data_IF_856604799915
#
_entry.id   IF_856604799915
#
_cell.length_a   1.000
_cell.length_b   1.000
_cell.length_c   1.000
_cell.angle_alpha   90.00
_cell.angle_beta   90.00
_cell.angle_gamma   90.00
#
_symmetry.space_group_name_H-M   'P 1'
#
loop_
_entity.id
_entity.type
_entity.pdbx_description
1 polymer ?
#
# COMPACT_ATOMS: atom_id res chain seq x y z
N UNK A 1 14.56 43.77 75.46
CA UNK A 1 15.66 42.41 74.61
C UNK A 1 16.14 43.05 73.59
N UNK A 2 17.21 43.92 73.25
CA UNK A 2 17.76 43.88 72.05
C UNK A 2 17.35 44.05 71.02
N UNK A 3 16.74 45.26 70.14
CA UNK A 3 17.70 45.82 68.69
C UNK A 3 17.02 45.65 67.90
N UNK A 4 16.83 47.24 67.03
CA UNK A 4 18.06 47.67 65.66
C UNK A 4 17.49 46.96 64.50
N UNK A 5 16.74 47.44 63.14
CA UNK A 5 17.34 49.07 62.70
C UNK A 5 16.05 48.60 61.85
N UNK A 6 15.87 49.88 61.47
CA UNK A 6 14.89 50.73 60.10
C UNK A 6 16.00 50.86 58.90
N UNK A 7 15.28 50.16 57.32
CA UNK A 7 15.39 50.89 56.52
C UNK A 7 14.64 50.78 55.32
N UNK A 8 14.00 51.50 54.41
CA UNK A 8 13.23 51.47 52.87
C UNK A 8 14.81 51.59 52.05
N UNK A 9 14.22 51.10 50.93
CA UNK A 9 14.96 51.39 49.29
C UNK A 9 14.18 50.65 48.40
N UNK A 10 13.58 50.81 47.74
CA UNK A 10 13.44 51.28 46.42
C UNK A 10 13.89 50.54 45.13
N UNK A 11 13.49 49.73 44.80
CA UNK A 11 13.52 49.29 42.56
C UNK A 11 15.20 49.57 42.39
N UNK A 12 15.14 48.25 41.65
CA UNK A 12 15.87 48.07 40.10
C UNK A 12 15.45 46.61 39.75
N UNK A 13 14.91 47.20 38.42
CA UNK A 13 14.27 45.94 37.63
C UNK A 13 15.63 45.60 36.84
N UNK A 14 15.76 44.24 37.16
CA UNK A 14 16.72 43.15 36.27
C UNK A 14 16.30 43.04 34.88
N UNK A 15 16.74 43.47 33.75
CA UNK A 15 16.80 42.83 32.63
C UNK A 15 17.46 41.80 33.14
N UNK A 16 17.32 40.61 32.14
CA UNK A 16 18.40 39.42 32.86
C UNK A 16 18.12 39.29 31.32
N UNK A 17 19.51 39.96 30.31
CA UNK A 17 20.07 39.85 28.90
C UNK A 17 20.52 38.07 28.88
N UNK A 18 19.84 38.08 27.78
CA UNK A 18 20.59 36.30 26.51
C UNK A 18 21.93 36.13 26.89
N UNK A 19 22.25 35.22 27.31
CA UNK A 19 23.07 34.15 26.39
C UNK A 19 23.29 33.15 27.67
N UNK A 20 23.46 31.54 26.49
CA UNK A 20 24.18 30.60 26.77
C UNK A 20 23.31 30.05 25.71
N UNK A 21 24.16 29.85 24.61
CA UNK A 21 24.40 28.93 23.71
C UNK A 21 23.81 27.34 23.36
N UNK A 22 22.92 27.38 22.78
CA UNK A 22 22.46 26.06 21.98
C UNK A 22 22.32 26.24 20.46
N UNK A 23 23.17 26.36 19.59
CA UNK A 23 22.97 26.30 18.19
C UNK A 23 21.42 25.15 17.68
N UNK A 24 20.62 25.94 18.11
CA UNK A 24 19.41 25.28 17.22
C UNK A 24 18.84 25.91 15.99
N UNK A 25 19.53 25.11 14.85
CA UNK A 25 19.60 25.77 13.74
C UNK A 25 18.03 26.19 13.67
N UNK A 26 17.41 27.88 12.79
CA UNK A 26 16.42 28.41 13.32
C UNK A 26 15.88 27.43 12.04
N UNK A 27 14.75 27.21 12.14
CA UNK A 27 13.43 26.34 11.12
C UNK A 27 13.17 27.60 10.28
N UNK A 28 13.92 26.85 8.99
CA UNK A 28 13.41 27.72 7.69
C UNK A 28 12.05 27.57 7.19
N UNK A 29 11.76 29.40 6.74
CA UNK A 29 10.63 29.88 6.36
C UNK A 29 9.74 29.11 5.57
N UNK A 30 10.49 28.17 4.70
CA UNK A 30 9.63 26.92 3.80
C UNK A 30 8.88 25.52 4.88
N UNK A 31 9.49 25.52 5.65
CA UNK A 31 9.20 24.33 6.99
C UNK A 31 8.02 24.91 7.45
N UNK A 32 8.42 26.44 7.79
CA UNK A 32 6.89 27.17 8.33
C UNK A 32 6.14 26.86 8.01
N UNK A 33 6.02 27.48 6.41
CA UNK A 33 5.17 27.21 5.24
C UNK A 33 4.45 25.89 5.25
N UNK A 34 4.74 24.99 5.63
CA UNK A 34 4.54 23.38 4.88
C UNK A 34 3.74 23.08 5.96
N UNK A 35 4.51 23.35 7.55
CA UNK A 35 3.72 23.45 8.75
C UNK A 35 1.96 23.89 8.85
N UNK A 36 1.71 24.92 7.57
CA UNK A 36 0.44 25.83 7.49
C UNK A 36 -0.66 25.20 6.76
N UNK A 37 0.20 23.86 5.81
CA UNK A 37 -0.65 23.42 4.49
C UNK A 37 -0.38 21.68 4.49
N UNK A 38 0.00 21.07 5.75
CA UNK A 38 -0.20 19.92 5.73
C UNK A 38 -1.29 18.77 6.38
N UNK A 39 -1.90 20.02 7.21
CA UNK A 39 -3.47 19.44 7.79
C UNK A 39 -4.51 20.53 6.97
N UNK A 40 -5.40 19.99 6.72
CA UNK A 40 -6.70 20.92 6.28
C UNK A 40 -6.89 21.80 7.36
N UNK A 41 -7.78 22.88 7.71
CA UNK A 41 -8.45 23.56 8.69
C UNK A 41 -9.40 22.45 9.17
N UNK A 42 -9.47 22.29 10.44
CA UNK A 42 -10.74 21.09 10.87
C UNK A 42 -10.28 19.98 10.71
N UNK A 43 -9.38 19.39 10.16
CA UNK A 43 -8.96 18.33 10.07
C UNK A 43 -8.12 17.26 11.31
N UNK A 44 -8.51 15.98 11.35
CA UNK A 44 -7.99 15.05 12.35
C UNK A 44 -7.49 14.31 12.12
N UNK A 45 -6.25 13.83 12.29
CA UNK A 45 -5.63 12.92 11.98
C UNK A 45 -4.65 11.89 12.83
N UNK A 46 -4.95 10.72 12.78
CA UNK A 46 -3.81 9.71 13.45
C UNK A 46 -2.49 9.86 12.60
N UNK A 47 -1.48 10.11 13.36
CA UNK A 47 -0.20 10.04 13.22
C UNK A 47 0.52 9.07 13.68
N UNK A 48 0.78 7.95 13.11
CA UNK A 48 1.01 6.62 14.28
C UNK A 48 2.64 6.83 14.44
N UNK A 49 3.33 7.70 13.61
CA UNK A 49 4.80 7.71 14.09
C UNK A 49 5.17 9.15 13.75
N UNK A 50 6.05 9.96 14.34
CA UNK A 50 6.69 10.72 13.84
C UNK A 50 7.14 10.93 12.49
N UNK A 51 6.58 12.12 12.10
CA UNK A 51 6.55 12.31 10.26
C UNK A 51 7.62 12.51 9.81
N UNK A 52 8.62 13.26 10.76
CA UNK A 52 10.40 12.87 10.13
C UNK A 52 11.17 12.03 10.14
N UNK A 53 10.44 10.39 10.92
CA UNK A 53 11.17 9.32 11.09
C UNK A 53 10.92 9.00 8.96
N UNK A 54 9.42 9.22 8.75
CA UNK A 54 8.56 8.89 7.42
C UNK A 54 9.34 10.10 6.39
N UNK A 55 9.63 11.22 6.67
CA UNK A 55 10.31 12.10 5.47
C UNK A 55 11.23 11.48 5.65
N UNK A 56 12.29 11.03 6.58
CA UNK A 56 13.61 10.95 5.93
C UNK A 56 13.87 9.43 5.66
N UNK A 57 12.73 8.30 5.31
CA UNK A 57 12.68 7.33 4.12
C UNK A 57 12.73 7.50 3.33
N UNK A 58 11.12 8.72 2.88
CA UNK A 58 10.27 8.80 1.86
C UNK A 58 11.02 10.05 1.30
N UNK A 59 11.48 11.01 1.43
CA UNK A 59 12.16 11.96 0.61
C UNK A 59 13.38 12.66 0.07
N UNK A 60 14.37 12.12 1.36
CA UNK A 60 15.56 11.95 1.74
C UNK A 60 16.39 13.25 1.52
N UNK A 61 17.44 13.27 1.06
CA UNK A 61 18.24 14.09 1.12
C UNK A 61 18.26 15.17 -0.24
N UNK A 62 16.86 15.50 -0.79
CA UNK A 62 16.73 15.98 -1.93
C UNK A 62 16.04 17.12 -1.33
N UNK A 63 15.27 17.53 -0.33
CA UNK A 63 14.68 18.98 0.49
C UNK A 63 16.24 19.41 0.87
N UNK A 64 16.18 20.80 0.15
CA UNK A 64 16.94 21.80 0.81
C UNK A 64 16.78 22.63 2.24
N UNK A 65 15.63 22.22 2.70
CA UNK A 65 14.98 22.79 3.90
C UNK A 65 15.69 21.89 4.99
N UNK A 66 15.57 23.07 5.94
CA UNK A 66 16.10 21.96 7.52
C UNK A 66 15.06 21.46 8.58
N UNK A 67 14.11 20.77 7.42
CA UNK A 67 13.04 19.95 8.28
C UNK A 67 13.41 19.07 9.20
N UNK A 68 14.51 18.46 9.52
CA UNK A 68 15.15 18.25 10.53
C UNK A 68 15.04 18.96 11.80
N UNK A 69 15.24 19.89 11.83
CA UNK A 69 15.51 20.90 13.26
C UNK A 69 14.11 20.97 13.51
N UNK A 70 12.59 20.22 12.86
CA UNK A 70 11.63 20.51 13.62
C UNK A 70 11.65 19.85 15.18
N UNK A 71 10.78 19.80 16.28
CA UNK A 71 10.74 18.62 17.38
C UNK A 71 10.02 17.72 16.82
N UNK A 72 10.31 16.65 17.63
CA UNK A 72 9.37 14.99 17.66
C UNK A 72 8.24 15.22 18.40
N UNK A 73 6.77 15.13 17.24
CA UNK A 73 5.89 15.50 18.19
C UNK A 73 5.58 13.83 19.25
N UNK A 74 5.33 14.16 20.55
CA UNK A 74 4.66 12.94 21.92
C UNK A 74 6.11 11.55 21.75
N UNK A 75 7.02 12.51 21.45
CA UNK A 75 8.30 11.60 21.77
C UNK A 75 8.97 10.66 20.54
N UNK A 76 7.76 10.55 19.40
CA UNK A 76 7.45 9.47 18.62
C UNK A 76 6.73 8.70 18.53
N UNK A 77 5.75 8.78 19.76
CA UNK A 77 4.68 8.13 19.83
C UNK A 77 3.52 8.04 19.09
N UNK A 78 2.38 7.33 18.50
CA UNK A 78 1.26 7.58 18.26
C UNK A 78 0.21 8.56 18.80
N UNK A 79 -0.11 9.68 17.68
CA UNK A 79 -0.39 10.92 18.14
C UNK A 79 -1.85 11.20 17.30
N UNK A 80 -3.11 11.77 17.96
CA UNK A 80 -4.01 12.35 17.29
C UNK A 80 -3.65 13.87 17.50
N UNK A 81 -3.34 14.16 16.13
CA UNK A 81 -3.56 15.92 15.86
C UNK A 81 -4.55 16.39 15.04
N UNK A 82 -4.79 17.40 15.53
CA UNK A 82 -5.97 18.43 15.15
C UNK A 82 -5.86 19.68 14.57
N UNK A 83 -5.79 20.21 13.66
CA UNK A 83 -5.40 21.22 12.98
C UNK A 83 -6.88 22.34 13.17
N UNK A 84 -6.50 23.39 13.68
CA UNK A 84 -7.85 24.52 13.90
C UNK A 84 -7.62 26.28 14.00
N UNK A 85 -8.45 26.62 13.03
CA UNK A 85 -8.17 28.05 13.08
C UNK A 85 -8.75 28.93 14.22
N UNK A 86 -9.94 27.73 14.56
CA UNK A 86 -11.08 28.65 15.48
C UNK A 86 -10.93 28.08 16.75
N UNK A 87 -10.34 26.64 17.68
CA UNK A 87 -10.06 26.13 18.20
C UNK A 87 -8.85 26.62 18.89
N UNK A 88 -8.70 27.04 20.12
CA UNK A 88 -7.55 27.12 20.61
C UNK A 88 -6.99 26.08 20.86
N UNK A 89 -5.35 26.11 20.18
CA UNK A 89 -4.69 24.74 20.64
C UNK A 89 -4.11 24.06 21.86
N UNK A 90 -4.37 22.91 22.21
CA UNK A 90 -4.67 22.01 23.42
C UNK A 90 -3.22 22.24 24.29
N UNK A 91 -2.04 23.00 23.37
CA UNK A 91 -0.70 22.81 24.05
C UNK A 91 0.52 21.38 23.96
N UNK A 92 -0.46 20.60 23.73
CA UNK A 92 0.38 19.34 23.33
C UNK A 92 1.36 19.31 22.55
N UNK A 93 1.16 20.12 21.13
CA UNK A 93 2.40 20.08 20.64
C UNK A 93 3.66 20.68 21.08
N UNK A 94 5.28 20.44 20.26
CA UNK A 94 5.73 21.41 20.58
C UNK A 94 5.31 22.83 19.96
N UNK A 95 6.17 23.77 20.45
CA UNK A 95 5.54 25.05 20.41
C UNK A 95 5.36 25.81 18.61
N UNK A 96 5.88 25.10 17.98
CA UNK A 96 6.62 25.68 16.19
C UNK A 96 4.79 24.76 15.88
N UNK A 97 4.12 23.30 16.07
CA UNK A 97 3.01 23.15 15.84
C UNK A 97 2.05 23.30 16.63
N UNK A 98 1.96 24.08 17.74
CA UNK A 98 1.35 24.91 18.42
C UNK A 98 0.68 26.09 17.74
N UNK A 99 1.77 26.95 17.34
CA UNK A 99 2.09 28.24 16.62
C UNK A 99 1.18 28.12 15.62
N UNK A 100 1.06 27.07 14.77
CA UNK A 100 0.56 26.72 13.76
C UNK A 100 -1.06 26.19 13.83
N UNK A 101 -1.23 26.20 14.83
CA UNK A 101 -2.43 26.21 15.39
C UNK A 101 -2.87 24.43 15.72
N UNK A 102 -2.01 23.34 16.07
CA UNK A 102 -2.04 22.49 15.71
C UNK A 102 -2.30 21.64 17.60
N UNK A 103 -3.36 20.95 17.79
CA UNK A 103 -3.24 20.53 19.26
C UNK A 103 -2.81 18.92 18.93
N UNK A 104 -1.93 18.52 19.43
CA UNK A 104 -1.56 17.45 19.62
C UNK A 104 -2.27 16.23 20.86
N UNK A 105 -2.34 14.98 20.63
CA UNK A 105 -2.75 13.99 21.73
C UNK A 105 -2.01 12.81 21.88
N UNK A 106 -1.02 12.61 23.00
CA UNK A 106 -0.20 11.62 22.54
C UNK A 106 -1.36 10.28 23.16
N UNK A 107 -0.90 9.20 22.08
CA UNK A 107 -0.96 7.76 22.52
C UNK A 107 -0.33 7.50 23.47
N UNK A 108 -0.93 7.04 24.76
CA UNK A 108 0.29 6.66 25.45
C UNK A 108 0.03 4.76 25.45
N UNK A 109 0.70 3.87 25.82
CA UNK A 109 0.85 2.50 25.89
C UNK A 109 1.34 1.80 24.51
N UNK A 110 1.75 2.41 23.50
CA UNK A 110 2.06 2.49 22.37
C UNK A 110 3.50 2.04 21.54
N UNK A 111 4.24 2.61 22.27
CA UNK A 111 5.73 2.51 22.53
C UNK A 111 6.37 1.32 22.85
N UNK A 112 6.01 0.21 23.51
CA UNK A 112 6.36 -0.94 24.15
C UNK A 112 5.76 -2.14 23.18
N UNK A 113 4.36 -1.89 22.49
CA UNK A 113 3.54 -2.96 22.43
C UNK A 113 4.09 -3.44 20.32
N UNK A 114 3.93 -4.38 20.05
CA UNK A 114 4.33 -5.20 18.86
C UNK A 114 2.98 -5.33 18.49
N UNK A 115 1.85 -5.14 18.94
CA UNK A 115 0.74 -5.34 18.19
C UNK A 115 -0.03 -3.91 18.64
N UNK A 116 -0.61 -3.09 17.60
CA UNK A 116 -1.75 -1.68 17.66
C UNK A 116 -2.53 -2.38 17.47
N UNK A 117 -3.39 -1.51 18.06
CA UNK A 117 -4.94 -1.71 17.83
C UNK A 117 -5.46 -0.04 17.94
N UNK A 118 -6.25 0.37 16.99
CA UNK A 118 -6.95 1.43 17.12
C UNK A 118 -8.12 1.62 16.21
N UNK A 119 -9.17 1.83 17.50
CA UNK A 119 -10.56 2.19 17.21
C UNK A 119 -10.41 3.40 17.15
N UNK A 120 -11.47 3.77 15.83
CA UNK A 120 -11.49 5.20 15.42
C UNK A 120 -13.39 5.18 14.97
N UNK A 121 -13.75 6.50 15.01
CA UNK A 121 -14.97 6.72 14.71
C UNK A 121 -15.07 8.02 13.93
N UNK A 122 -16.17 8.36 13.29
CA UNK A 122 -15.88 9.65 12.52
C UNK A 122 -16.48 10.93 12.78
N UNK A 123 -15.15 11.96 13.01
CA UNK A 123 -15.72 13.29 13.73
C UNK A 123 -16.62 13.95 13.49
N UNK A 124 -17.66 14.37 14.09
CA UNK A 124 -19.19 14.87 13.48
C UNK A 124 -18.64 16.59 13.73
N UNK A 125 -18.26 16.86 15.04
CA UNK A 125 -17.78 17.90 15.50
C UNK A 125 -16.23 18.17 15.80
N UNK A 126 -16.07 19.65 15.72
CA UNK A 126 -14.63 20.17 16.17
C UNK A 126 -14.78 20.77 18.15
N UNK A 127 -14.27 19.60 18.33
CA UNK A 127 -14.13 19.99 20.27
C UNK A 127 -12.52 19.93 20.58
N UNK A 128 -12.64 20.74 21.92
CA UNK A 128 -11.15 20.45 22.19
C UNK A 128 -10.67 19.35 22.98
N UNK A 129 -9.49 19.16 22.33
CA UNK A 129 -8.79 17.83 22.43
C UNK A 129 -8.19 17.25 23.57
N UNK A 130 -8.19 16.40 24.45
CA UNK A 130 -7.25 16.10 26.14
C UNK A 130 -5.57 16.01 24.94
N UNK A 131 -4.45 16.12 25.93
CA UNK A 131 -2.94 16.02 25.89
C UNK A 131 -2.71 14.63 25.92
N UNK A 132 -3.61 13.51 26.36
CA UNK A 132 -2.95 11.81 26.07
C UNK A 132 -4.22 11.40 25.97
N UNK A 133 -3.94 9.92 25.46
CA UNK A 133 -5.45 9.04 25.54
C UNK A 133 -4.51 7.67 25.65
N UNK A 134 -5.31 6.69 26.34
CA UNK A 134 -4.57 5.62 26.60
C UNK A 134 -4.87 5.09 25.57
N UNK A 135 -3.67 3.34 25.66
CA UNK A 135 -3.91 2.54 24.36
C UNK A 135 -5.98 1.79 24.86
N UNK A 136 -6.42 2.04 23.29
CA UNK A 136 -7.78 1.12 23.08
C UNK A 136 -8.50 2.36 22.99
N UNK A 137 -8.51 3.71 23.51
CA UNK A 137 -9.07 4.76 23.19
C UNK A 137 -9.86 4.57 21.67
N UNK A 138 -11.04 5.33 21.61
CA UNK A 138 -11.91 5.16 20.41
C UNK A 138 -11.47 6.98 20.20
N UNK A 139 -11.05 6.89 18.65
CA UNK A 139 -9.97 8.49 18.04
C UNK A 139 -11.61 8.93 17.27
N UNK A 140 -11.71 10.29 17.41
CA UNK A 140 -12.35 10.42 16.81
C UNK A 140 -11.82 10.80 15.30
N UNK A 141 -11.46 10.96 13.73
CA UNK A 141 -10.62 11.35 12.93
C UNK A 141 -12.01 11.50 11.77
N UNK A 142 -11.26 12.49 10.44
CA UNK A 142 -11.59 12.72 9.78
C UNK A 142 -10.54 12.00 8.50
N UNK A 143 -9.51 11.91 8.92
CA UNK A 143 -8.54 11.57 7.57
C UNK A 143 -7.61 10.32 8.37
N UNK A 144 -7.18 9.81 7.97
CA UNK A 144 -5.83 8.33 8.10
C UNK A 144 -4.51 9.21 7.27
N UNK A 145 -3.73 9.34 7.88
CA UNK A 145 -2.25 9.82 7.07
C UNK A 145 -1.46 8.10 7.14
N UNK A 146 -1.06 7.90 5.77
CA UNK A 146 -0.45 6.58 6.30
C UNK A 146 0.58 6.24 6.78
N UNK A 147 0.05 4.81 7.34
CA UNK A 147 0.56 4.34 8.50
C UNK A 147 2.12 3.42 8.16
N UNK A 148 3.32 4.49 8.75
CA UNK A 148 4.50 3.68 8.72
C UNK A 148 4.74 3.19 9.94
N UNK A 149 5.20 1.41 9.49
CA UNK A 149 4.95 0.89 10.62
C UNK A 149 6.39 0.49 11.30
N UNK A 150 6.75 0.63 12.35
CA UNK A 150 7.99 0.14 12.96
C UNK A 150 8.50 -1.70 12.78
N UNK A 151 9.65 -1.21 12.49
CA UNK A 151 10.65 -3.15 12.32
C UNK A 151 9.93 -4.11 13.24
N UNK A 152 9.61 -3.51 14.03
CA UNK A 152 9.52 -4.64 15.44
C UNK A 152 8.06 -4.69 15.53
N UNK A 153 7.07 -4.30 14.99
CA UNK A 153 5.83 -4.69 14.54
C UNK A 153 4.89 -5.35 13.83
N UNK A 154 4.37 -6.45 14.70
CA UNK A 154 3.94 -8.14 14.28
C UNK A 154 2.62 -7.75 13.81
N UNK A 155 1.44 -6.87 14.02
CA UNK A 155 -0.01 -6.63 14.21
C UNK A 155 -0.17 -5.20 13.85
N UNK A 156 -1.07 -4.75 13.03
CA UNK A 156 -1.40 -3.41 13.14
C UNK A 156 -3.44 -4.08 13.23
N UNK A 157 -3.75 -3.40 13.68
CA UNK A 157 -5.55 -3.59 14.22
C UNK A 157 -6.39 -2.13 13.78
N UNK A 158 -7.52 -1.80 13.30
CA UNK A 158 -8.03 -0.29 13.18
C UNK A 158 -9.23 -1.07 12.62
N UNK A 159 -9.86 -0.60 13.67
CA UNK A 159 -11.27 -0.96 14.31
C UNK A 159 -12.77 0.04 13.58
N UNK A 160 -13.14 0.68 12.92
CA UNK A 160 -14.35 1.74 13.08
C UNK A 160 -15.46 1.13 13.98
N UNK A 161 -15.72 1.90 15.17
CA UNK A 161 -16.76 1.57 16.06
C UNK A 161 -18.22 2.70 15.24
N UNK A 162 -19.53 1.55 15.96
CA UNK A 162 -20.33 1.91 15.30
C UNK A 162 -21.14 0.90 14.58
N UNK A 163 -22.31 0.82 14.17
CA UNK A 163 -23.58 0.29 12.90
C UNK A 163 -22.83 0.56 11.84
N UNK A 164 -21.99 1.93 11.33
CA UNK A 164 -21.67 2.13 9.77
C UNK A 164 -20.48 2.06 9.58
N UNK A 165 -19.62 1.50 8.81
CA UNK A 165 -18.40 1.34 7.95
C UNK A 165 -17.91 3.51 8.50
N UNK A 166 -16.82 3.00 8.97
CA UNK A 166 -16.64 4.35 9.37
C UNK A 166 -15.31 4.75 8.12
N UNK A 167 -16.15 5.94 6.92
CA UNK A 167 -15.61 6.29 6.25
C UNK A 167 -14.17 7.46 6.34
N UNK A 168 -13.44 7.14 6.13
CA UNK A 168 -11.85 8.05 6.19
C UNK A 168 -11.12 7.63 5.10
N UNK A 169 -10.48 9.72 4.52
CA UNK A 169 -9.86 9.97 3.50
C UNK A 169 -8.10 9.43 4.20
N UNK A 170 -7.55 8.32 3.48
CA UNK A 170 -6.46 8.08 3.25
C UNK A 170 -5.49 9.67 2.60
N UNK A 171 -4.49 10.14 3.05
CA UNK A 171 -3.47 10.69 3.00
C UNK A 171 -1.91 10.52 2.87
N UNK A 172 -1.60 10.64 1.91
CA UNK A 172 -0.10 10.25 1.81
C UNK A 172 0.96 11.06 3.29
N UNK A 173 1.97 10.46 3.66
CA UNK A 173 2.76 10.94 4.35
C UNK A 173 3.76 12.32 4.35
N UNK A 174 3.53 12.65 3.06
CA UNK A 174 4.44 13.50 1.91
C UNK A 174 3.31 14.77 1.48
N UNK A 175 1.96 14.62 2.47
CA UNK A 175 1.35 15.87 2.16
C UNK A 175 1.63 17.06 2.24
N UNK A 176 1.47 18.09 1.91
CA UNK A 176 2.01 19.68 1.59
C UNK A 176 3.39 19.82 1.32
N UNK A 177 3.78 18.60 0.22
CA UNK A 177 5.29 19.16 -0.20
C UNK A 177 5.19 18.72 -1.91
N UNK A 178 4.50 20.24 -2.39
CA UNK A 178 4.44 20.27 -3.71
C UNK A 178 5.03 19.50 -4.70
N UNK A 179 6.26 19.17 -4.41
CA UNK A 179 7.36 18.17 -5.25
C UNK A 179 7.30 17.04 -5.42
N UNK A 180 5.84 16.47 -4.55
CA UNK A 180 5.96 14.81 -4.38
C UNK A 180 4.74 14.25 -4.50
N UNK A 181 4.92 13.36 -5.62
CA UNK A 181 3.50 12.44 -6.10
C UNK A 181 2.79 12.03 -4.80
N UNK A 182 1.41 13.00 -4.79
CA UNK A 182 0.78 11.94 -3.22
C UNK A 182 -0.32 11.52 -3.77
N UNK A 183 -0.83 11.13 -5.11
CA UNK A 183 -1.75 10.72 -5.48
C UNK A 183 -2.71 9.80 -5.46
N UNK A 184 -1.79 8.77 -4.64
CA UNK A 184 -2.06 7.52 -4.29
C UNK A 184 -1.34 6.65 -3.17
N UNK A 185 -1.80 7.39 -1.63
CA UNK A 185 -0.80 6.86 -0.46
C UNK A 185 -1.59 5.73 -0.74
N UNK A 186 -0.06 4.77 0.34
CA UNK A 186 -0.43 3.53 0.97
C UNK A 186 -1.17 3.70 2.06
N UNK A 187 -2.04 2.90 2.44
CA UNK A 187 -2.62 2.88 3.90
C UNK A 187 -1.24 2.16 5.17
N UNK A 188 -0.35 1.60 4.74
CA UNK A 188 0.48 0.75 5.50
C UNK A 188 1.81 0.80 4.83
N UNK A 189 2.77 1.50 5.05
CA UNK A 189 4.12 1.23 4.75
C UNK A 189 4.96 0.63 5.84
N UNK A 190 6.26 0.23 5.33
CA UNK A 190 6.99 -1.18 5.96
C UNK A 190 8.39 -0.98 5.38
N UNK A 191 9.15 -1.16 6.02
CA UNK A 191 10.56 -0.71 5.78
C UNK A 191 11.08 -2.72 5.44
N UNK A 192 12.20 -2.54 5.17
CA UNK A 192 12.84 -3.69 4.76
C UNK A 192 13.02 -5.01 5.29
N UNK A 193 12.88 -4.76 6.50
CA UNK A 193 13.52 -5.22 8.08
C UNK A 193 12.14 -5.51 9.10
N UNK A 194 11.12 -5.28 8.06
CA UNK A 194 9.55 -5.00 8.87
C UNK A 194 9.58 -6.61 9.29
N UNK A 195 8.93 -6.91 10.76
CA UNK A 195 7.94 -7.93 11.55
C UNK A 195 6.54 -8.11 10.86
N UNK A 196 6.11 -7.34 10.40
CA UNK A 196 4.52 -7.10 9.92
C UNK A 196 3.93 -8.39 9.39
N UNK A 197 3.46 -9.01 10.23
CA UNK A 197 3.05 -10.59 9.62
C UNK A 197 1.25 -10.46 9.72
N UNK A 198 0.41 -9.46 10.39
CA UNK A 198 -0.73 -9.32 10.32
C UNK A 198 -1.54 -7.96 10.47
N UNK A 199 -2.37 -8.14 9.17
CA UNK A 199 -3.53 -6.55 9.37
C UNK A 199 -4.79 -7.08 9.29
N UNK A 200 -5.32 -6.39 10.18
CA UNK A 200 -6.64 -5.99 10.71
C UNK A 200 -7.72 -4.76 10.49
N UNK A 201 -8.45 -4.77 9.43
CA UNK A 201 -9.01 -3.66 8.68
C UNK A 201 -10.50 -4.11 9.39
N UNK A 202 -11.23 -3.46 10.24
CA UNK A 202 -12.65 -3.94 10.68
C UNK A 202 -13.41 -2.61 10.14
N UNK A 203 -14.77 -2.91 9.71
CA UNK A 203 -15.66 -2.01 9.70
C UNK A 203 -15.26 -0.10 9.24
N UNK A 204 -14.20 -0.30 8.66
CA UNK A 204 -13.73 1.39 7.91
C UNK A 204 -13.97 0.88 5.95
N UNK A 205 -14.51 1.86 5.78
CA UNK A 205 -14.76 1.84 4.31
C UNK A 205 -13.68 1.93 3.58
N UNK A 206 -13.47 0.91 2.67
CA UNK A 206 -12.45 0.63 1.82
C UNK A 206 -12.68 1.14 0.35
N UNK A 207 -14.28 0.60 0.12
CA UNK A 207 -14.97 0.74 -1.27
C UNK A 207 -14.40 1.98 -2.20
N UNK A 208 -14.13 3.00 -1.46
CA UNK A 208 -14.04 4.02 -2.37
C UNK A 208 -11.73 4.58 -2.62
N UNK A 209 -12.04 3.86 -1.58
CA UNK A 209 -9.78 3.74 -1.32
C UNK A 209 -9.62 2.93 -2.32
N UNK A 210 -9.73 1.77 -2.87
CA UNK A 210 -9.24 1.06 -3.61
C UNK A 210 -9.64 0.93 -5.16
N UNK A 211 -10.14 1.91 -5.28
CA UNK A 211 -10.21 2.20 -7.01
C UNK A 211 -9.37 2.63 -7.73
N UNK A 212 -8.79 3.35 -7.15
CA UNK A 212 -7.15 3.54 -7.93
C UNK A 212 -6.17 2.99 -7.35
N UNK A 213 -5.43 2.69 -6.62
CA UNK A 213 -4.47 1.99 -5.74
C UNK A 213 -3.94 0.54 -5.73
N UNK A 214 -2.53 0.18 -6.11
CA UNK A 214 -2.37 -1.20 -5.55
C UNK A 214 -0.95 -1.52 -4.81
N UNK A 215 -0.83 -0.93 -3.90
CA UNK A 215 0.60 -0.65 -3.03
C UNK A 215 -0.39 0.03 -1.92
N UNK A 216 -1.71 -0.47 -1.79
CA UNK A 216 -2.40 0.10 0.02
C UNK A 216 -1.85 -0.81 1.14
N UNK A 217 -1.50 -2.27 1.15
CA UNK A 217 -1.02 -3.22 1.82
C UNK A 217 0.02 -3.85 1.78
N UNK A 218 0.91 -4.00 2.60
CA UNK A 218 2.37 -4.68 2.52
C UNK A 218 2.36 -6.34 1.98
N UNK A 219 2.94 -6.83 1.15
CA UNK A 219 2.83 -7.87 0.27
C UNK A 219 3.74 -9.05 1.21
N UNK A 220 4.07 -8.71 1.88
CA UNK A 220 5.20 -9.66 3.06
C UNK A 220 4.43 -10.01 4.18
N UNK A 221 3.27 -9.85 4.71
CA UNK A 221 2.14 -10.54 5.42
C UNK A 221 1.83 -12.02 5.70
N UNK A 222 1.34 -12.57 6.73
CA UNK A 222 0.67 -13.88 6.66
C UNK A 222 -0.90 -13.72 6.62
N UNK A 223 -1.05 -12.52 7.50
CA UNK A 223 -2.45 -12.24 7.45
C UNK A 223 -3.60 -11.45 7.40
N UNK A 224 -4.18 -11.41 6.60
CA UNK A 224 -5.20 -10.31 5.85
C UNK A 224 -6.79 -10.36 6.10
N UNK A 225 -6.78 -9.21 7.25
CA UNK A 225 -8.50 -9.51 7.67
C UNK A 225 -9.06 -7.39 6.86
N UNK A 226 -10.26 -8.28 6.38
CA UNK A 226 -10.62 -6.54 5.71
C UNK A 226 -12.35 -7.43 5.70
N UNK A 227 -12.79 -6.94 7.06
CA UNK A 227 -14.25 -7.53 7.38
C UNK A 227 -15.25 -6.14 7.39
N UNK A 228 -16.59 -5.49 6.88
CA UNK A 228 -17.52 -4.78 7.47
C UNK A 228 -16.63 -3.62 6.35
N UNK A 229 -16.01 -3.64 5.31
CA UNK A 229 -14.76 -2.55 4.22
C UNK A 229 -15.71 -2.25 3.23
N UNK A 230 -16.98 -3.36 3.33
CA UNK A 230 -18.12 -2.18 1.93
C UNK A 230 -17.37 -2.78 0.76
N UNK A 231 -15.87 -3.55 0.26
CA UNK A 231 -15.87 -3.48 -0.46
C UNK A 231 -16.32 -4.13 -1.75
N UNK A 232 -16.68 -4.50 -2.38
CA UNK A 232 -17.74 -4.26 -3.60
C UNK A 232 -16.30 -4.69 -5.13
N UNK A 233 -15.58 -4.47 -5.38
CA UNK A 233 -14.82 -4.48 -6.36
C UNK A 233 -13.50 -4.31 -5.55
N UNK A 234 -12.10 -5.16 -6.40
CA UNK A 234 -10.99 -4.34 -5.92
C UNK A 234 -10.30 -4.31 -7.45
N UNK A 235 -9.32 -3.73 -7.68
CA UNK A 235 -8.29 -3.37 -8.62
C UNK A 235 -7.98 -4.70 -9.19
N UNK A 236 -7.43 -5.67 -10.37
CA UNK A 236 -6.67 -6.75 -10.27
C UNK A 236 -5.62 -6.62 -9.43
N UNK A 237 -4.66 -6.14 -9.71
CA UNK A 237 -3.29 -6.13 -8.73
C UNK A 237 -3.73 -5.72 -6.82
N UNK A 238 -4.43 -5.95 -6.77
CA UNK A 238 -4.54 -5.47 -4.84
C UNK A 238 -4.59 -6.81 -4.53
N UNK A 239 -5.20 -7.70 -4.48
CA UNK A 239 -4.84 -9.52 -4.56
C UNK A 239 -3.35 -10.06 -4.87
N UNK A 240 -2.51 -9.09 -5.79
CA UNK A 240 -1.18 -9.45 -6.66
C UNK A 240 -0.27 -9.28 -5.47
N UNK A 241 0.90 -10.47 -5.54
CA UNK A 241 2.03 -10.24 -5.10
C UNK A 241 2.27 -10.79 -3.93
N UNK A 242 1.74 -11.20 -2.98
CA UNK A 242 2.05 -11.75 -1.50
C UNK A 242 2.98 -13.15 -1.53
N UNK A 243 3.89 -13.21 -0.98
CA UNK A 243 5.05 -13.61 -1.00
C UNK A 243 4.53 -14.79 0.47
N UNK A 244 3.94 -14.38 1.42
CA UNK A 244 3.67 -15.50 2.46
C UNK A 244 2.12 -15.20 3.39
N UNK A 245 1.05 -14.51 2.45
CA UNK A 245 -0.16 -14.80 2.47
C UNK A 245 -1.06 -15.84 3.25
N UNK A 246 -1.22 -16.43 4.30
CA UNK A 246 -1.81 -17.81 4.52
C UNK A 246 -3.05 -17.63 5.09
N UNK A 247 -3.70 -16.89 5.38
CA UNK A 247 -5.40 -16.34 5.72
C UNK A 247 -5.82 -14.85 4.95
N UNK A 248 -6.71 -15.17 4.79
CA UNK A 248 -7.48 -13.73 3.75
C UNK A 248 -8.98 -14.28 4.72
N UNK A 249 -9.27 -13.11 5.05
CA UNK A 249 -10.97 -12.60 5.27
C UNK A 249 -11.31 -11.26 4.92
N UNK A 250 -12.02 -11.55 4.34
CA UNK A 250 -13.18 -10.84 2.85
C UNK A 250 -13.77 -11.02 3.50
N UNK A 251 -15.00 -11.48 4.75
CA UNK A 251 -16.30 -11.69 4.67
C UNK A 251 -16.73 -10.20 5.62
N UNK A 252 -18.39 -9.89 5.08
CA UNK A 252 -19.08 -9.20 5.51
C UNK A 252 -18.80 -8.06 4.54
N UNK A 253 -18.39 -8.09 3.28
CA UNK A 253 -18.41 -7.27 2.34
C UNK A 253 -19.47 -7.33 1.34
N UNK A 254 -19.49 -6.70 0.30
CA UNK A 254 -20.12 -6.86 -1.37
C UNK A 254 -19.61 -6.77 -2.08
N UNK A 255 -18.92 -7.99 -1.99
CA UNK A 255 -18.19 -8.85 -3.27
C UNK A 255 -19.55 -9.91 -3.96
N UNK A 256 -19.53 -9.92 -5.11
CA UNK A 256 -20.63 -10.48 -5.93
C UNK A 256 -19.91 -11.43 -6.90
N UNK A 257 -20.88 -11.91 -7.44
CA UNK A 257 -20.85 -12.84 -8.61
C UNK A 257 -19.74 -14.51 -8.44
N UNK A 258 -18.98 -14.47 -8.88
CA UNK A 258 -17.84 -15.53 -8.61
C UNK A 258 -16.89 -14.94 -7.86
N UNK A 259 -16.63 -13.53 -7.99
CA UNK A 259 -15.52 -12.97 -7.48
C UNK A 259 -14.11 -13.57 -7.88
N UNK A 260 -13.97 -13.42 -9.10
CA UNK A 260 -12.69 -14.08 -9.69
C UNK A 260 -10.99 -13.43 -9.66
N UNK A 261 -11.33 -12.72 -8.53
CA UNK A 261 -9.73 -12.10 -8.05
C UNK A 261 -9.09 -13.23 -7.33
N UNK A 262 -10.06 -13.62 -6.49
CA UNK A 262 -9.11 -15.32 -5.73
C UNK A 262 -8.50 -16.05 -6.51
N UNK A 263 -7.25 -16.18 -6.67
CA UNK A 263 -6.86 -17.04 -7.43
C UNK A 263 -5.67 -17.16 -7.19
N UNK A 264 -4.89 -18.62 -8.02
CA UNK A 264 -3.55 -18.90 -7.75
C UNK A 264 -2.66 -17.43 -8.23
N UNK A 265 -2.99 -16.45 -9.20
CA UNK A 265 -2.20 -15.49 -9.46
C UNK A 265 -2.00 -13.88 -7.84
N UNK A 266 -2.42 -14.90 -7.31
CA UNK A 266 -2.24 -13.66 -5.82
C UNK A 266 -0.85 -13.96 -5.28
N UNK A 267 -0.22 -15.37 -5.53
CA UNK A 267 0.74 -15.35 -4.96
C UNK A 267 1.84 -15.20 -5.73
N UNK A 268 2.88 -14.73 -5.02
CA UNK A 268 4.57 -15.14 -5.78
C UNK A 268 5.11 -16.11 -5.40
N UNK A 269 4.64 -16.86 -4.51
CA UNK A 269 5.30 -17.93 -4.22
C UNK A 269 4.52 -19.07 -4.75
N UNK A 270 5.25 -20.42 -4.98
CA UNK A 270 4.54 -21.90 -5.62
C UNK A 270 5.61 -23.21 -5.05
N UNK A 271 4.65 -23.90 -4.16
CA UNK A 271 3.07 -23.24 -3.90
C UNK A 271 2.49 -21.75 -3.34
N UNK A 272 1.29 -21.75 -3.91
CA UNK A 272 0.81 -20.43 -3.16
C UNK A 272 0.22 -20.83 -1.16
N UNK A 273 0.98 -20.34 -0.44
CA UNK A 273 1.01 -20.30 0.53
C UNK A 273 -0.56 -20.29 1.72
N UNK A 274 -1.53 -20.13 0.47
CA UNK A 274 -3.13 -19.39 1.33
C UNK A 274 -3.90 -20.62 1.69
N UNK A 275 -4.11 -20.60 2.81
CA UNK A 275 -4.37 -21.80 3.55
C UNK A 275 -5.68 -21.66 4.24
N UNK A 276 -6.04 -20.68 4.20
CA UNK A 276 -8.00 -20.16 4.46
C UNK A 276 -8.31 -19.42 3.80
N UNK A 277 -9.57 -19.25 3.35
CA UNK A 277 -10.05 -17.90 2.75
C UNK A 277 -11.72 -17.90 3.65
N UNK A 278 -11.64 -16.94 3.79
CA UNK A 278 -13.47 -16.76 4.13
C UNK A 278 -13.79 -15.08 3.20
N UNK A 279 -15.06 -15.72 2.82
CA UNK A 279 -15.86 -14.98 1.76
C UNK A 279 -17.51 -15.27 2.16
N UNK A 280 -17.56 -15.28 3.21
CA UNK A 280 -19.30 -15.52 4.06
C UNK A 280 -19.49 -13.95 3.74
N UNK A 281 -21.06 -13.75 4.03
CA UNK A 281 -21.70 -12.54 4.57
C UNK A 281 -21.03 -11.79 3.26
N UNK A 282 -21.39 -12.11 2.10
CA UNK A 282 -21.17 -11.55 0.69
C UNK A 282 -22.55 -12.01 -0.05
N UNK A 283 -22.29 -11.06 -1.38
CA UNK A 283 -23.36 -11.50 -2.33
C UNK A 283 -22.77 -12.11 -3.42
N UNK A 284 -21.71 -12.98 -3.50
CA UNK A 284 -21.39 -14.30 -4.06
C UNK A 284 -22.95 -15.01 -4.83
N UNK A 285 -22.94 -15.03 -6.46
CA UNK A 285 -23.72 -16.02 -7.05
C UNK A 285 -23.66 -17.22 -7.50
N UNK A 286 -22.30 -17.69 -7.04
CA UNK A 286 -21.46 -18.85 -7.30
C UNK A 286 -20.46 -19.05 -7.09
N UNK A 287 -20.03 -20.68 -6.45
CA UNK A 287 -19.09 -21.35 -6.09
C UNK A 287 -17.66 -20.49 -6.78
N UNK A 288 -17.14 -19.74 -6.01
CA UNK A 288 -15.12 -19.58 -6.83
C UNK A 288 -14.60 -20.10 -7.21
N UNK A 289 -14.98 -20.97 -8.45
CA UNK A 289 -13.86 -22.39 -8.80
C UNK A 289 -12.57 -22.17 -8.74
N UNK A 290 -12.02 -20.60 -9.14
CA UNK A 290 -10.74 -20.78 -9.43
C UNK A 290 -9.96 -20.33 -8.03
N UNK A 291 -10.80 -20.96 -6.60
CA UNK A 291 -9.77 -21.07 -5.60
C UNK A 291 -9.48 -22.31 -5.29
N UNK A 292 -9.70 -23.51 -5.72
CA UNK A 292 -9.35 -24.66 -5.72
C UNK A 292 -8.66 -25.15 -6.53
N UNK A 293 -7.88 -23.97 -7.60
CA UNK A 293 -6.51 -24.10 -7.79
C UNK A 293 -5.54 -23.09 -6.93
N UNK A 294 -5.42 -23.34 -5.59
CA UNK A 294 -4.77 -22.81 -4.37
C UNK A 294 -3.99 -24.23 -4.04
N UNK A 295 -3.12 -24.76 -4.57
CA UNK A 295 -2.26 -25.61 -4.00
C UNK A 295 -2.47 -26.32 -2.24
N UNK A 296 -2.50 -25.52 -1.21
CA UNK A 296 -2.44 -25.36 -0.31
C UNK A 296 -3.53 -24.85 0.71
N UNK A 297 -4.54 -24.72 -0.31
CA UNK A 297 -6.11 -24.17 0.72
C UNK A 297 -6.56 -25.47 0.87
N UNK A 298 -7.06 -25.53 2.95
CA UNK A 298 -7.18 -26.31 3.21
C UNK A 298 -8.91 -25.71 3.90
N UNK A 299 -9.04 -24.62 3.92
CA UNK A 299 -10.22 -23.75 4.61
C UNK A 299 -11.18 -22.88 3.50
N UNK A 300 -12.20 -22.95 3.35
CA UNK A 300 -13.21 -22.22 2.57
C UNK A 300 -14.50 -21.76 3.24
N UNK A 301 -14.73 -20.78 3.52
CA UNK A 301 -16.12 -20.16 3.96
C UNK A 301 -17.12 -19.28 3.02
N UNK A 302 -17.98 -19.77 2.68
CA UNK A 302 -18.96 -19.40 1.93
C UNK A 302 -20.56 -19.11 2.38
N UNK A 303 -20.66 -19.35 3.67
CA UNK A 303 -22.24 -19.39 4.09
C UNK A 303 -22.69 -17.59 3.83
N UNK A 304 -23.80 -17.53 4.18
CA UNK A 304 -25.05 -16.21 3.63
C UNK A 304 -24.46 -15.63 2.41
N UNK A 305 -24.48 -15.94 1.56
CA UNK A 305 -24.01 -16.07 0.26
C UNK A 305 -25.40 -16.02 -0.72
N UNK A 306 -25.42 -15.50 -2.13
CA UNK A 306 -26.42 -15.83 -2.98
C UNK A 306 -26.67 -16.89 -3.78
N UNK A 307 -25.47 -17.40 -3.02
CA UNK A 307 -24.66 -19.29 -4.44
C UNK A 307 -26.69 -20.23 -4.36
N UNK A 308 -27.08 -20.07 -5.33
CA UNK A 308 -27.93 -20.88 -5.31
C UNK A 308 -28.08 -22.07 -6.41
N UNK A 309 -26.62 -22.57 -7.06
CA UNK A 309 -26.45 -23.55 -7.36
C UNK A 309 -25.83 -24.59 -6.82
N UNK A 310 -26.28 -25.91 -6.97
CA UNK A 310 -25.12 -26.91 -5.59
C UNK A 310 -24.92 -28.35 -6.89
N UNK A 311 -24.81 -27.70 -7.91
CA UNK A 311 -24.38 -28.68 -9.56
C UNK A 311 -22.79 -28.83 -9.60
N UNK A 312 -22.24 -29.42 -9.21
CA UNK A 312 -20.85 -29.49 -9.26
C UNK A 312 -20.28 -30.08 -10.29
N UNK A 313 -19.12 -30.33 -11.03
CA UNK A 313 -18.27 -31.30 -11.82
C UNK A 313 -17.84 -32.51 -10.37
N UNK A 314 -17.35 -34.02 -11.00
CA UNK A 314 -16.67 -34.99 -10.04
C UNK A 314 -15.58 -34.19 -9.79
N UNK A 315 -14.59 -33.45 -10.37
CA UNK A 315 -13.10 -32.69 -9.78
C UNK A 315 -13.54 -31.66 -8.54
N UNK A 316 -14.66 -30.63 -8.81
CA UNK A 316 -14.73 -29.80 -7.98
C UNK A 316 -15.33 -29.97 -6.74
N UNK A 317 -16.22 -31.53 -7.23
CA UNK A 317 -16.59 -31.83 -5.89
C UNK A 317 -15.95 -32.97 -4.98
N UNK A 318 -14.59 -33.37 -4.79
CA UNK A 318 -13.21 -34.23 -4.90
C UNK A 318 -12.29 -32.84 -3.83
N UNK A 319 -12.20 -32.10 -4.97
CA UNK A 319 -11.57 -31.01 -4.24
C UNK A 319 -12.45 -29.85 -3.29
N UNK A 320 -13.88 -29.88 -3.29
CA UNK A 320 -14.62 -29.52 -1.68
C UNK A 320 -14.28 -30.84 -0.81
N UNK A 321 -14.89 -32.05 -1.23
CA UNK A 321 -14.63 -32.87 0.34
C UNK A 321 -12.98 -33.17 0.97
N UNK A 322 -12.22 -32.68 0.22
CA UNK A 322 -10.96 -32.91 0.05
C UNK A 322 -10.51 -31.88 1.01
N UNK A 323 -10.73 -30.69 0.96
CA UNK A 323 -10.77 -29.30 2.58
C UNK A 323 -11.19 -30.35 3.63
N UNK A 324 -10.82 -29.35 5.16
CA UNK A 324 -10.61 -29.79 5.99
C UNK A 324 -11.57 -28.80 6.93
N UNK A 325 -12.04 -27.77 5.99
CA UNK A 325 -13.41 -26.73 6.61
C UNK A 325 -13.80 -26.44 5.29
N UNK A 326 -15.67 -26.44 5.34
CA UNK A 326 -15.83 -26.14 4.27
C UNK A 326 -17.19 -25.61 4.90
N UNK A 327 -17.73 -24.72 4.20
CA UNK A 327 -19.45 -23.92 5.21
C UNK A 327 -19.32 -23.46 3.83
N UNK A 328 -20.74 -23.51 3.61
CA UNK A 328 -22.10 -22.89 2.67
C UNK A 328 -23.47 -23.07 2.85
N UNK A 329 -24.11 -22.46 2.49
CA UNK A 329 -25.83 -22.54 2.54
C UNK A 329 -26.10 -23.81 1.52
N UNK A 330 -27.21 -24.65 2.61
CA UNK A 330 -27.45 -25.05 2.27
C UNK A 330 -28.77 -25.16 0.91
N UNK A 331 -28.58 -26.58 0.17
CA UNK A 331 -29.68 -26.48 -0.92
C UNK A 331 -31.08 -26.27 -0.15
N UNK A 332 -31.73 -25.35 -1.34
CA UNK A 332 -33.08 -24.98 -0.60
C UNK A 332 -33.86 -26.54 -1.11
N UNK A 333 -34.82 -27.11 0.19
CA UNK A 333 -35.86 -27.90 -0.04
C UNK A 333 -36.10 -27.98 -1.49
N UNK A 334 -36.26 -27.04 -2.63
CA UNK A 334 -36.99 -27.60 -4.12
C UNK A 334 -35.90 -27.26 -5.21
N UNK A 335 -35.00 -28.10 -4.62
CA UNK A 335 -33.12 -28.15 -5.99
C UNK A 335 -33.37 -29.29 -6.35
N UNK A 336 -33.52 -29.36 -7.07
CA UNK A 336 -33.81 -30.87 -7.85
C UNK A 336 -32.00 -31.29 -8.27
N UNK A 337 -31.76 -32.38 -8.34
CA UNK A 337 -30.77 -32.72 -9.30
C UNK A 337 -30.96 -33.76 -10.51
N UNK A 338 -31.04 -33.08 -11.51
CA UNK A 338 -31.64 -33.47 -12.63
C UNK A 338 -30.59 -34.80 -13.38
N UNK A 339 -29.37 -34.07 -13.77
CA UNK A 339 -28.57 -34.83 -14.25
C UNK A 339 -26.95 -35.15 -13.32
N UNK A 340 -27.21 -35.54 -12.59
CA UNK A 340 -26.41 -35.80 -11.64
C UNK A 340 -26.61 -37.00 -10.26
N UNK A 341 -25.98 -37.00 -9.15
CA UNK A 341 -26.10 -38.18 -8.14
C UNK A 341 -26.27 -36.78 -6.83
N UNK A 342 -26.86 -37.22 -6.25
CA UNK A 342 -26.38 -36.56 -4.54
C UNK A 342 -25.68 -37.19 -4.31
N UNK A 343 -24.43 -36.14 -3.86
CA UNK A 343 -23.30 -36.62 -2.89
C UNK A 343 -22.80 -35.72 -1.99
N UNK A 344 -22.65 -35.86 -0.45
CA UNK A 344 -22.86 -35.11 0.97
C UNK A 344 -21.03 -35.13 1.00
N UNK A 345 -20.58 -33.62 1.17
CA UNK A 345 -19.75 -33.45 2.05
C UNK A 345 -19.26 -32.09 2.83
N UNK A 346 -19.14 -32.27 4.07
CA UNK A 346 -19.18 -31.28 5.01
C UNK A 346 -20.31 -30.82 5.78
N UNK A 347 -21.14 -31.78 5.36
CA UNK A 347 -22.64 -31.78 5.65
C UNK A 347 -23.47 -31.02 4.67
N UNK A 348 -23.16 -30.62 3.41
CA UNK A 348 -23.71 -30.25 2.32
C UNK A 348 -24.05 -31.30 1.09
N UNK A 349 -25.57 -31.29 0.70
CA UNK A 349 -25.42 -32.18 -0.57
C UNK A 349 -25.40 -31.62 -1.91
N UNK A 350 -24.21 -32.13 -2.72
CA UNK A 350 -24.08 -31.20 -4.25
C UNK A 350 -24.85 -32.53 -5.70
N UNK A 351 -25.17 -31.90 -6.09
CA UNK A 351 -25.50 -32.55 -7.24
C UNK A 351 -24.32 -32.81 -8.08
N UNK A 352 -23.56 -34.26 -8.12
CA UNK A 352 -22.56 -34.14 -8.75
C UNK A 352 -22.94 -34.75 -10.40
N UNK A 353 -22.35 -34.36 -11.52
CA UNK A 353 -23.08 -34.68 -12.83
C UNK A 353 -22.01 -35.73 -13.33
N UNK A 354 -22.22 -36.33 -13.48
CA UNK A 354 -22.42 -37.85 -14.18
C UNK A 354 -21.52 -37.88 -15.06
N UNK A 355 -20.13 -38.47 -15.28
CA UNK A 355 -18.82 -37.70 -16.39
C UNK A 355 -19.22 -37.95 -17.72
N UNK A 356 -20.80 -38.52 -18.10
CA UNK A 356 -21.22 -38.79 -19.39
C UNK A 356 -21.89 -37.72 -20.17
N UNK A 357 -22.45 -36.83 -19.34
CA UNK A 357 -23.03 -35.27 -19.49
C UNK A 357 -22.43 -34.13 -20.08
N UNK A 358 -20.94 -34.04 -19.39
CA UNK A 358 -20.27 -33.14 -20.11
C UNK A 358 -20.10 -32.75 -21.20
N UNK A 359 -20.40 -33.52 -22.15
CA UNK A 359 -20.00 -33.21 -23.58
C UNK A 359 -21.45 -32.50 -23.97
N UNK A 360 -22.87 -32.38 -23.87
CA UNK A 360 -23.04 -31.19 -24.09
C UNK A 360 -24.02 -30.12 -23.59
N UNK A 361 -23.68 -29.02 -23.27
CA UNK A 361 -24.47 -27.62 -23.12
C UNK A 361 -23.32 -26.52 -23.48
N UNK A 362 -22.52 -26.46 -24.24
CA UNK A 362 -21.71 -24.78 -24.85
C UNK A 362 -22.96 -24.19 -25.77
N UNK A 363 -24.01 -23.70 -25.05
CA UNK A 363 -25.22 -22.62 -25.50
C UNK A 363 -24.43 -21.06 -25.66
N UNK A 364 -23.60 -20.98 -26.67
CA UNK A 364 -23.65 -19.82 -27.50
C UNK A 364 -23.73 -18.72 -26.71
N UNK A 365 -22.81 -18.02 -27.25
CA UNK A 365 -22.73 -16.22 -27.29
C UNK A 365 -21.18 -15.78 -28.51
N UNK A 366 -21.75 -16.18 -29.64
CA UNK A 366 -20.92 -15.39 -30.36
C UNK A 366 -19.53 -15.46 -30.87
N UNK A 367 -19.51 -15.54 -32.55
CA UNK A 367 -18.34 -15.11 -32.91
C UNK A 367 -17.04 -15.83 -32.90
N UNK A 368 -16.97 -16.60 -33.93
CA UNK A 368 -15.93 -16.51 -35.65
C UNK A 368 -14.37 -16.31 -34.67
N UNK A 369 -13.87 -17.33 -33.90
CA UNK A 369 -12.55 -17.09 -33.71
C UNK A 369 -12.14 -18.37 -34.06
N UNK A 370 -12.15 -19.61 -35.06
CA UNK A 370 -10.80 -20.28 -35.25
C UNK A 370 -10.37 -19.63 -36.13
N UNK A 371 -11.05 -18.97 -37.37
CA UNK A 371 -10.09 -18.27 -38.45
C UNK A 371 -8.96 -17.43 -38.14
N UNK A 372 -9.32 -16.67 -36.77
CA UNK A 372 -9.02 -15.47 -36.27
C UNK A 372 -7.42 -15.94 -35.82
N UNK A 373 -7.59 -17.31 -35.13
CA UNK A 373 -6.40 -17.60 -34.54
C UNK A 373 -5.82 -18.35 -35.24
N UNK A 374 -5.97 -18.78 -36.52
CA UNK A 374 -5.19 -19.33 -37.52
C UNK A 374 -4.47 -17.86 -38.41
N UNK A 375 -5.05 -16.96 -38.62
CA UNK A 375 -4.34 -15.25 -38.57
C UNK A 375 -3.53 -14.93 -37.99
N UNK A 376 -3.86 -14.97 -36.94
CA UNK A 376 -2.61 -14.17 -35.54
C UNK A 376 -1.97 -15.17 -35.58
N UNK A 377 -1.49 -16.88 -35.82
CA UNK A 377 -0.27 -17.63 -35.58
C UNK A 377 0.03 -17.18 -37.02
N UNK A 378 -0.19 -17.51 -38.82
CA UNK A 378 0.02 -16.96 -39.46
C UNK A 378 1.40 -15.34 -39.63
N UNK A 379 0.44 -14.43 -39.19
CA UNK A 379 0.85 -13.13 -38.65
C UNK A 379 2.25 -13.05 -38.19
N UNK A 380 2.00 -13.55 -36.41
CA UNK A 380 3.24 -14.29 -35.84
C UNK A 380 4.35 -14.61 -36.38
N UNK A 381 4.00 -16.06 -37.17
CA UNK A 381 4.82 -16.39 -38.35
C UNK A 381 5.80 -15.27 -39.02
N UNK A 382 5.06 -14.47 -39.86
CA UNK A 382 5.62 -13.58 -40.65
C UNK A 382 6.31 -12.53 -40.08
N UNK A 383 6.06 -11.76 -38.96
CA UNK A 383 6.52 -11.13 -37.99
C UNK A 383 8.03 -11.70 -37.70
N UNK A 384 7.68 -13.26 -37.16
CA UNK A 384 9.48 -13.49 -36.82
C UNK A 384 10.19 -13.70 -37.74
N UNK A 385 9.05 -14.23 -39.16
CA UNK A 385 10.66 -13.91 -40.27
C UNK A 385 11.40 -12.36 -40.80
N UNK A 386 10.44 -11.49 -40.82
CA UNK A 386 11.19 -10.49 -40.94
C UNK A 386 12.23 -9.87 -39.94
N UNK A 387 11.58 -10.45 -38.45
CA UNK A 387 12.72 -10.20 -37.73
C UNK A 387 13.98 -10.41 -37.85
N UNK A 388 13.78 -12.05 -37.94
CA UNK A 388 15.04 -13.09 -38.20
C UNK A 388 15.80 -12.31 -40.02
N UNK A 389 15.44 -11.71 -40.64
CA UNK A 389 15.63 -11.34 -41.85
C UNK A 389 16.29 -10.01 -41.17
N UNK A 390 15.89 -9.13 -40.30
CA UNK A 390 16.41 -7.80 -40.23
C UNK A 390 17.77 -8.57 -39.07
N UNK A 391 17.94 -8.93 -38.25
CA UNK A 391 18.97 -10.13 -37.64
C UNK A 391 20.43 -9.99 -38.52
N UNK A 392 19.52 -10.84 -39.60
CA UNK A 392 20.76 -11.08 -40.41
C UNK A 392 21.70 -10.22 -41.36
N UNK A 393 20.43 -9.09 -41.73
CA UNK A 393 20.63 -7.84 -42.44
C UNK A 393 21.70 -7.11 -41.68
N UNK A 394 21.48 -7.13 -40.68
CA UNK A 394 22.18 -6.09 -39.88
C UNK A 394 23.52 -6.85 -39.36
N UNK A 395 23.46 -8.18 -39.12
CA UNK A 395 24.78 -8.69 -39.15
C UNK A 395 25.83 -9.40 -40.11
N UNK A 396 25.30 -8.82 -41.11
CA UNK A 396 25.60 -8.81 -42.58
C UNK A 396 26.48 -7.12 -42.96
N UNK A 397 25.40 -6.15 -42.36
CA UNK A 397 26.13 -5.01 -42.69
C UNK A 397 27.23 -4.84 -41.90
N UNK A 398 26.88 -5.18 -40.29
CA UNK A 398 27.76 -4.86 -39.26
C UNK A 398 29.49 -5.84 -39.94
N UNK A 399 29.57 -6.92 -40.67
CA UNK A 399 30.31 -7.48 -41.16
C UNK A 399 31.02 -6.39 -42.53
N UNK A 400 30.40 -6.26 -43.35
CA UNK A 400 30.63 -5.01 -44.17
C UNK A 400 31.49 -4.19 -43.78
N UNK A 401 30.72 -3.17 -42.78
CA UNK A 401 31.45 -2.04 -41.98
C UNK A 401 32.84 -2.60 -41.18
N UNK A 402 32.83 -3.90 -40.79
CA UNK A 402 34.24 -4.37 -40.34
C UNK A 402 35.50 -4.44 -41.09
N UNK A 403 34.85 -4.59 -42.24
CA UNK A 403 35.64 -5.38 -43.68
C UNK A 403 35.77 -4.13 -44.07
N UNK A 404 35.20 -2.95 -44.24
CA UNK A 404 35.57 -1.32 -44.60
C UNK A 404 36.80 -0.65 -44.00
N UNK A 405 36.35 -0.71 -42.90
CA UNK A 405 37.24 -0.16 -41.71
C UNK A 405 38.79 -1.26 -41.95
N UNK A 406 38.96 -2.40 -41.64
CA UNK A 406 40.28 -3.07 -42.10
C UNK A 406 40.98 -3.11 -43.68
N UNK A 407 39.83 -2.43 -44.54
CA UNK A 407 40.73 -1.68 -45.82
C UNK A 407 41.04 -0.78 -45.57
N UNK A 408 40.73 0.19 -44.94
CA UNK A 408 41.45 1.49 -44.18
C UNK A 408 42.52 1.91 -43.53
N UNK A 409 42.57 0.76 -42.80
CA UNK A 409 43.71 0.37 -41.76
C UNK A 409 44.85 0.28 -42.79
N UNK A 410 44.59 -0.67 -43.36
CA UNK A 410 45.57 -1.27 -44.08
C UNK A 410 46.31 -0.35 -45.20
N UNK A 411 45.58 0.79 -45.29
CA UNK A 411 46.43 1.91 -46.73
C UNK A 411 46.58 2.58 -46.08
N UNK A 412 46.68 2.82 -44.44
CA UNK A 412 47.50 3.97 -43.95
C UNK A 412 49.13 3.30 -43.00
N UNK A 413 49.29 1.80 -43.63
CA UNK A 413 50.31 1.69 -42.72
C UNK A 413 51.54 1.91 -43.72
N UNK A 414 51.16 1.58 -45.21
CA UNK A 414 51.78 1.21 -46.70
C UNK A 414 52.91 3.14 -46.56
N UNK A 415 52.63 4.26 -45.54
CA UNK A 415 52.90 5.39 -45.63
C UNK A 415 53.19 6.02 -44.54
N UNK A 416 54.82 5.98 -44.08
CA UNK A 416 55.49 6.81 -42.81
C UNK A 416 56.22 5.94 -42.18
N UNK A 417 57.66 5.82 -42.82
CA UNK A 417 58.71 5.65 -42.66
C UNK A 417 59.65 6.52 -42.43
N UNK A 418 60.71 7.34 -41.97
CA UNK A 418 61.61 7.71 -41.44
C UNK A 418 61.78 9.34 -41.49
N UNK A 419 61.69 9.83 -40.20
CA UNK A 419 63.04 10.98 -39.81
C UNK A 419 62.87 12.46 -39.45
N UNK A 420 63.25 12.42 -38.16
CA UNK A 420 63.72 13.72 -37.19
C UNK A 420 63.26 15.07 -37.30
N UNK A 421 63.46 15.19 -36.01
CA UNK A 421 64.25 16.23 -35.18
C UNK A 421 63.99 17.67 -35.99
N UNK A 422 63.64 18.49 -35.37
CA UNK A 422 64.05 18.78 -34.42
C UNK A 422 63.58 20.59 -33.79
N UNK A 423 63.41 20.60 -32.45
CA UNK A 423 62.95 21.65 -31.38
C UNK A 423 62.81 23.45 -31.68
N UNK A 424 61.80 23.42 -31.21
CA UNK A 424 61.89 24.77 -30.29
C UNK A 424 60.92 26.15 -30.44
N UNK A 425 60.57 27.11 -29.77
CA UNK A 425 60.29 27.80 -29.34
C UNK A 425 58.65 28.42 -29.80
N UNK A 426 57.64 28.93 -28.56
CA UNK A 426 57.98 29.57 -27.94
C UNK A 426 56.50 30.84 -28.94
N UNK A 427 55.36 31.91 -27.85
CA UNK A 427 55.20 31.98 -27.04
C UNK A 427 53.92 32.40 -26.61
N UNK A 428 53.32 32.79 -25.73
CA UNK A 428 51.99 33.90 -25.45
C UNK A 428 50.92 34.05 -25.72
N UNK A 429 50.01 33.93 -25.54
CA UNK A 429 48.75 35.40 -25.47
C UNK A 429 48.00 35.35 -26.69
N UNK A 430 46.39 34.97 -25.81
CA UNK A 430 45.26 35.61 -26.11
C UNK A 430 45.15 36.78 -26.98
N UNK A 431 44.08 37.26 -27.06
CA UNK A 431 42.34 36.85 -27.12
C UNK A 431 41.88 37.11 -28.56
N UNK A 432 40.55 36.20 -28.70
CA UNK A 432 39.37 36.87 -29.31
C UNK A 432 39.28 37.84 -30.51
N UNK A 433 38.01 37.26 -31.37
CA UNK A 433 36.96 37.75 -32.07
C UNK A 433 37.59 38.71 -33.02
N UNK A 434 37.10 38.50 -34.56
CA UNK A 434 35.62 38.94 -35.05
C UNK A 434 34.99 38.20 -35.55
#
# INVERSE_FOLDING_TARGET
>A
MLRLVSALALTAAVARAASSSGSGSEIDDQVKAWLQNYMEDGETRLFPNDIKSVWGSTIGSSLTANWKALPVVCDGKPSVQTKSSTLTANGGCPDVYTAAGVSCTCLEGYDNATEWEFYVQPRQELSAQPLTLEFGATLGLTSLVTIVAPDDLTSIKIVGVGDDAVALNVTAEATGWDAYDTSNPSLIDVGTASALEKITLENVDLNSALDDSTDYIPLAIENLTLRYTNISQMPSTFLQGFASLEYLDLSHNKLQGTYSRITSQMCTANPCPLKSINVSNNALTQIPYRVFYLNQLNSLYLENNAIQNWTVSSDLYESIAGLTNFNMDLPTDTYSCDDGTWMAAHGINFCVLNSTTAATSSDSSSSSNSYLIYVIVAACVVVCVLIFVFIRQRRAYNRRKERDESIMARSSVNYGGVVSMDSSSSNSSRPMSL
#
